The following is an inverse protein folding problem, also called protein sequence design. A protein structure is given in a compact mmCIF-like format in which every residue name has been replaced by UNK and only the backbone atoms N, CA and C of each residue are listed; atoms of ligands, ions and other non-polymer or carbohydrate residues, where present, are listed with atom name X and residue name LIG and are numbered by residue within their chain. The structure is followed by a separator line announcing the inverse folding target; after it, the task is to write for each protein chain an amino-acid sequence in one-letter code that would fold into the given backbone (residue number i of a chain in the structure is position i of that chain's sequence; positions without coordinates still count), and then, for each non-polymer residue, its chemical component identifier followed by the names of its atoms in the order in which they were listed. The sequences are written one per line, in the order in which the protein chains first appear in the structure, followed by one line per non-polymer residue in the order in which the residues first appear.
data_IF_745400038924
#
_entry.id   IF_745400038924
#
_cell.length_a   1.000
_cell.length_b   1.000
_cell.length_c   1.000
_cell.angle_alpha   90.00
_cell.angle_beta   90.00
_cell.angle_gamma   90.00
#
_symmetry.space_group_name_H-M   'P 1'
#
loop_
_entity.id
_entity.type
_entity.pdbx_description
1 polymer ?
#
# COMPACT_ATOMS: atom_id res chain seq x y z
N UNK A 1 -1.75 13.02 -9.13
CA UNK A 1 -2.41 11.63 -9.18
C UNK A 1 -0.64 10.34 -9.55
N UNK A 2 -0.97 9.27 -8.99
CA UNK A 2 0.19 8.05 -9.31
C UNK A 2 -0.27 7.02 -10.31
N UNK A 3 -0.04 6.90 -11.80
CA UNK A 3 -0.10 5.87 -12.09
C UNK A 3 0.19 4.76 -11.76
N UNK A 4 -0.45 3.79 -12.31
CA UNK A 4 -0.60 2.23 -11.70
C UNK A 4 -0.78 1.23 -12.69
N UNK A 5 -0.44 0.35 -13.12
CA UNK A 5 -0.93 -0.69 -14.02
C UNK A 5 -1.88 -1.53 -14.15
N UNK A 6 -2.12 -2.09 -15.05
CA UNK A 6 -3.53 -3.13 -14.93
C UNK A 6 -3.38 -4.05 -13.79
N UNK A 7 -2.52 -4.55 -13.50
CA UNK A 7 -2.79 -5.68 -12.11
C UNK A 7 -2.77 -4.51 -10.53
N UNK A 8 -2.51 -3.63 -10.64
CA UNK A 8 -3.12 -3.11 -9.65
C UNK A 8 -4.28 -2.51 -9.84
N UNK A 9 -4.97 -2.24 -10.69
CA UNK A 9 -6.28 -1.95 -11.29
C UNK A 9 -7.03 -2.82 -10.97
N UNK A 10 -6.66 -4.28 -10.90
CA UNK A 10 -7.25 -5.02 -11.25
C UNK A 10 -7.86 -5.53 -9.31
N UNK A 11 -6.39 -5.30 -8.28
CA UNK A 11 -6.83 -5.42 -6.96
C UNK A 11 -7.51 -4.41 -6.46
N UNK A 12 -7.35 -3.49 -7.24
CA UNK A 12 -8.18 -1.73 -6.62
C UNK A 12 -10.15 -2.21 -6.90
N UNK A 13 -10.13 -2.94 -8.09
CA UNK A 13 -11.39 -3.51 -8.25
C UNK A 13 -12.33 -4.60 -7.65
N UNK A 14 -11.23 -5.62 -7.27
CA UNK A 14 -11.29 -6.65 -6.27
C UNK A 14 -11.61 -6.20 -4.70
N UNK A 15 -10.86 -4.87 -4.51
CA UNK A 15 -11.09 -4.61 -2.97
C UNK A 15 -12.76 -3.57 -3.50
N UNK A 16 -12.86 -2.98 -4.93
CA UNK A 16 -13.90 -2.32 -4.19
C UNK A 16 -15.47 -2.99 -4.40
N UNK A 17 -15.05 -4.25 -4.94
CA UNK A 17 -16.03 -5.36 -4.94
C UNK A 17 -16.27 -5.99 -3.48
N UNK A 18 -15.54 -6.06 -3.14
CA UNK A 18 -15.52 -6.54 -1.59
C UNK A 18 -15.77 -5.42 -0.68
N UNK A 19 -15.72 -3.94 -0.67
CA UNK A 19 -16.19 -3.50 -0.23
C UNK A 19 -17.59 -3.00 -0.50
N UNK A 20 -18.19 -2.99 -1.75
CA UNK A 20 -19.57 -3.27 -1.89
C UNK A 20 -20.05 -4.09 -1.32
N UNK A 21 -19.94 -5.57 -1.13
CA UNK A 21 -20.45 -6.88 -0.18
C UNK A 21 -20.46 -6.54 1.32
N UNK A 22 -19.78 -5.20 1.95
CA UNK A 22 -19.68 -4.72 2.92
C UNK A 22 -20.79 -4.59 3.72
N UNK A 23 -21.53 -4.95 5.74
CA UNK A 23 -22.84 -4.72 5.28
C UNK A 23 -22.73 -3.14 6.28
N UNK A 24 -21.28 -2.11 6.23
CA UNK A 24 -21.11 -1.26 6.62
C UNK A 24 -21.75 -0.44 5.84
N UNK A 25 -22.42 1.21 6.50
CA UNK A 25 -22.64 1.74 5.28
C UNK A 25 -21.57 2.76 4.63
N UNK A 26 -21.23 3.28 3.46
CA UNK A 26 -20.82 3.41 2.39
C UNK A 26 -20.32 5.05 3.06
N UNK A 27 -18.82 4.95 3.55
CA UNK A 27 -17.62 6.17 4.10
C UNK A 27 -17.29 6.74 2.83
N UNK A 28 -17.18 6.29 1.76
CA UNK A 28 -16.13 6.80 0.92
C UNK A 28 -14.92 5.95 0.92
N UNK A 29 -14.31 5.06 1.78
CA UNK A 29 -13.04 4.50 1.93
C UNK A 29 -13.09 2.84 0.90
N UNK A 30 -11.96 3.12 0.53
CA UNK A 30 -12.00 1.79 -0.16
C UNK A 30 -11.74 0.79 0.91
N UNK A 31 -11.07 0.30 1.78
CA UNK A 31 -11.31 -0.27 2.40
C UNK A 31 -12.25 -0.18 4.12
N UNK A 32 -13.16 -1.23 4.55
CA UNK A 32 -13.65 -0.96 5.36
C UNK A 32 -12.83 -1.02 6.76
N UNK A 33 -13.62 -0.60 7.57
CA UNK A 33 -12.68 -0.40 8.89
C UNK A 33 -13.05 0.55 10.07
N UNK A 34 -12.52 0.49 10.93
CA UNK A 34 -12.88 1.92 11.92
C UNK A 34 -11.84 2.90 11.89
N UNK A 35 -12.89 4.42 11.44
CA UNK A 35 -12.31 5.28 11.23
C UNK A 35 -10.91 6.14 11.41
N UNK A 36 -10.11 5.53 12.61
CA UNK A 36 -9.30 5.89 13.01
C UNK A 36 -7.71 5.61 11.94
N UNK A 37 -6.79 5.89 10.92
CA UNK A 37 -6.10 5.73 10.22
C UNK A 37 -4.75 4.93 11.03
N UNK A 38 -4.48 5.37 12.49
CA UNK A 38 -3.65 4.60 13.01
C UNK A 38 -4.39 3.41 13.50
N UNK A 39 -5.50 2.55 13.40
CA UNK A 39 -5.67 1.32 13.59
C UNK A 39 -5.95 0.84 12.18
N UNK A 40 -5.36 0.82 11.22
CA UNK A 40 -5.75 0.31 9.59
C UNK A 40 -4.26 0.23 9.91
N UNK A 41 -3.05 1.78 9.90
CA UNK A 41 -2.06 1.02 10.27
C UNK A 41 -0.91 -0.05 10.91
N UNK A 42 -1.35 0.16 11.89
CA UNK A 42 -1.25 -1.30 13.27
C UNK A 42 -2.24 -2.67 12.51
N UNK A 43 -3.18 -2.74 12.14
CA UNK A 43 -3.30 -3.63 11.55
C UNK A 43 -2.75 -4.91 10.52
N UNK A 44 -2.29 -3.71 9.15
CA UNK A 44 -1.33 -4.24 8.24
C UNK A 44 -0.06 -4.34 8.95
N UNK A 45 0.69 -3.77 9.20
CA UNK A 45 2.05 -4.19 10.21
C UNK A 45 1.58 -5.68 10.94
N UNK A 46 0.84 -5.90 12.06
CA UNK A 46 0.57 -6.54 12.47
C UNK A 46 0.09 -7.83 11.55
N UNK A 47 -0.53 -7.84 10.63
CA UNK A 47 -0.44 -9.14 9.28
C UNK A 47 0.73 -9.29 8.93
N UNK A 48 1.31 -8.59 8.25
CA UNK A 48 3.04 -8.57 7.51
C UNK A 48 3.80 -9.12 8.66
N UNK A 49 3.81 -8.69 9.87
CA UNK A 49 4.65 -9.54 10.90
C UNK A 49 4.17 -11.35 11.32
N UNK A 50 3.09 -10.87 10.75
CA UNK A 50 2.23 -12.60 10.43
C UNK A 50 2.61 -13.49 9.59
N UNK A 51 2.77 -12.75 8.45
CA UNK A 51 3.41 -13.47 7.36
C UNK A 51 4.50 -13.82 7.37
N UNK A 52 5.78 -13.24 8.22
CA UNK A 52 6.69 -12.85 7.95
C UNK A 52 7.46 -13.83 9.17
N UNK A 53 6.86 -14.55 9.92
CA UNK A 53 6.65 -15.49 10.81
C UNK A 53 6.15 -16.81 10.36
N UNK A 54 5.39 -16.81 9.66
CA UNK A 54 4.75 -18.21 9.24
C UNK A 54 6.05 -18.69 7.58
N UNK A 55 6.20 -17.44 7.24
CA UNK A 55 7.33 -17.97 6.23
C UNK A 55 8.56 -18.08 6.85
N UNK A 56 8.76 -18.14 8.05
CA UNK A 56 10.30 -18.35 8.19
C UNK A 56 10.99 -17.13 8.10
N UNK A 57 10.76 -15.94 8.16
CA UNK A 57 11.54 -15.01 7.69
C UNK A 57 12.20 -13.86 8.89
N UNK A 58 12.95 -13.98 9.37
CA UNK A 58 13.67 -13.09 9.80
C UNK A 58 13.49 -11.91 10.05
N UNK A 59 13.41 -11.23 8.78
CA UNK A 59 13.09 -10.05 8.40
C UNK A 59 11.66 -9.13 9.25
N UNK A 60 11.82 -8.02 9.76
CA UNK A 60 10.67 -7.43 10.49
C UNK A 60 10.18 -6.07 9.34
N UNK A 61 8.69 -6.77 8.29
CA UNK A 61 8.77 -6.10 7.29
C UNK A 61 7.77 -4.87 7.70
N UNK A 62 7.58 -3.14 7.27
CA UNK A 62 6.78 -2.22 7.76
C UNK A 62 6.67 -2.36 6.28
N UNK A 63 5.27 -0.97 6.18
CA UNK A 63 4.63 -0.44 5.24
C UNK A 63 5.79 0.78 4.70
N UNK A 64 6.65 1.55 5.23
CA UNK A 64 7.48 1.96 5.15
C UNK A 64 8.65 1.79 4.28
N UNK A 65 9.13 0.28 4.08
CA UNK A 65 9.82 -0.40 3.47
C UNK A 65 8.99 -0.71 2.16
N UNK A 66 8.28 -1.58 2.09
CA UNK A 66 7.39 -1.28 0.96
C UNK A 66 7.93 0.09 -0.28
N UNK A 67 7.72 1.03 0.41
CA UNK A 67 8.03 2.13 -0.12
C UNK A 67 8.83 2.38 -0.49
N UNK A 68 10.09 2.31 0.57
CA UNK A 68 11.65 2.10 -0.42
C UNK A 68 11.96 0.84 -1.33
N UNK A 69 11.08 -0.19 -1.02
CA UNK A 69 11.34 -1.15 -2.45
C UNK A 69 10.89 -0.52 -3.98
N UNK A 70 9.92 0.21 -3.55
CA UNK A 70 8.99 0.61 -4.62
C UNK A 70 9.67 1.75 -5.62
N UNK A 71 10.63 2.79 -4.36
CA UNK A 71 11.34 3.40 -4.77
C UNK A 71 12.75 2.85 -5.52
N UNK A 72 13.13 2.28 -4.57
CA UNK A 72 14.47 1.29 -5.75
C UNK A 72 14.35 0.70 -6.95
N UNK A 73 12.88 0.27 -6.97
CA UNK A 73 12.69 -0.71 -8.04
C UNK A 73 12.28 0.63 -9.39
N UNK A 74 11.70 1.61 -8.93
CA UNK A 74 11.08 2.41 -10.19
C UNK A 74 12.98 3.02 -10.38
N UNK A 75 13.66 3.36 -9.59
CA UNK A 75 15.34 3.99 -9.73
C UNK A 75 16.16 2.75 -10.68
N UNK A 76 15.78 1.64 -10.75
CA UNK A 76 16.20 0.37 -11.38
C UNK A 76 15.91 0.45 -12.47
N UNK A 77 14.60 0.95 -12.62
CA UNK A 77 13.83 0.68 -14.00
C UNK A 77 14.15 1.80 -14.46
N UNK A 78 15.03 2.65 -14.48
CA UNK A 78 15.30 3.90 -14.75
C UNK A 78 14.72 5.08 -14.65
N UNK A 79 14.00 4.96 -13.95
CA UNK A 79 12.82 6.11 -13.48
C UNK A 79 13.72 7.82 -12.84
N UNK A 80 13.31 8.72 -13.43
CA UNK A 80 14.19 9.72 -13.06
C UNK A 80 14.04 10.15 -11.59
N UNK A 81 14.83 10.61 -10.94
CA UNK A 81 15.19 11.03 -9.59
C UNK A 81 13.98 12.01 -9.34
N UNK A 82 13.87 13.32 -10.36
CA UNK A 82 12.60 14.17 -10.13
C UNK A 82 11.16 13.33 -10.25
N UNK A 83 11.34 12.75 -11.16
CA UNK A 83 9.82 11.94 -11.79
C UNK A 83 9.99 11.05 -9.97
N UNK A 84 10.32 10.34 -10.05
CA UNK A 84 10.18 9.32 -8.35
C UNK A 84 9.84 10.50 -7.25
N UNK A 85 10.38 11.47 -7.10
CA UNK A 85 9.83 12.37 -5.96
C UNK A 85 8.72 12.85 -6.06
N UNK A 86 8.28 12.99 -7.09
CA UNK A 86 6.80 13.65 -7.61
C UNK A 86 5.84 12.65 -7.33
N UNK A 87 5.96 10.97 -7.84
CA UNK A 87 5.25 9.63 -7.47
C UNK A 87 5.53 9.89 -6.20
N UNK A 88 6.22 9.76 -5.26
CA UNK A 88 6.36 9.58 -3.87
C UNK A 88 5.74 11.01 -3.28
N UNK A 89 5.77 12.02 -3.66
CA UNK A 89 4.63 12.94 -2.91
C UNK A 89 5.85 13.84 -1.78
N UNK A 90 6.92 13.76 -2.30
CA UNK A 90 7.76 15.05 -1.88
C UNK A 90 7.85 15.98 -2.19
N UNK A 91 7.26 17.18 -1.83
CA UNK A 91 7.19 18.73 -2.31
C UNK A 91 8.18 19.29 -2.00
N UNK A 92 9.51 19.33 -2.34
CA UNK A 92 10.72 19.96 -2.33
C UNK A 92 12.01 19.01 -2.95
N UNK A 93 12.54 19.28 -3.98
CA UNK A 93 13.55 18.70 -4.55
C UNK A 93 14.57 19.62 -4.34
#
# INVERSE_FOLDING_TARGET
MVPVDSFVCELVQRLRFFRFLDPQPADGRLLAGPPAKTTLLRRLRDYLHQVCHSLGLSTRIVPHQLRHTYATEMLRAGVTFPALMKLLGHTSA
#
